data_IF_385801844452
#
_entry.id   IF_385801844452
#
_cell.length_a   1.000
_cell.length_b   1.000
_cell.length_c   1.000
_cell.angle_alpha   90.00
_cell.angle_beta   90.00
_cell.angle_gamma   90.00
#
_symmetry.space_group_name_H-M   'P 1'
#
loop_
_entity.id
_entity.type
_entity.pdbx_description
1 polymer ?
#
# COMPACT_ATOMS: atom_id res chain seq x y z
N UNK A 1 -20.86 13.01 -60.60
CA UNK A 1 -21.18 13.19 -59.71
C UNK A 1 -19.79 12.29 -58.94
N UNK A 2 -18.97 12.48 -58.26
CA UNK A 2 -17.80 11.54 -58.33
C UNK A 2 -18.50 11.28 -56.20
N UNK A 3 -18.76 9.99 -56.08
CA UNK A 3 -18.03 9.62 -54.38
C UNK A 3 -17.01 9.84 -53.77
N UNK A 4 -16.85 10.57 -52.11
CA UNK A 4 -15.95 10.55 -51.80
C UNK A 4 -15.33 9.23 -51.17
N UNK A 5 -14.04 9.31 -51.65
CA UNK A 5 -13.69 7.86 -51.03
C UNK A 5 -13.53 7.63 -49.90
N UNK A 6 -14.19 6.79 -49.49
CA UNK A 6 -13.94 6.14 -47.96
C UNK A 6 -12.78 5.85 -47.73
N UNK A 7 -11.76 6.72 -47.00
CA UNK A 7 -10.02 6.49 -46.46
C UNK A 7 -10.32 5.49 -45.31
N UNK A 8 -10.17 4.02 -45.86
CA UNK A 8 -9.99 3.41 -44.98
C UNK A 8 -8.65 3.63 -43.75
N UNK A 9 -8.34 4.17 -42.76
CA UNK A 9 -7.56 4.36 -41.76
C UNK A 9 -7.71 3.10 -40.93
N UNK A 10 -6.39 2.19 -41.38
CA UNK A 10 -6.68 0.78 -40.63
C UNK A 10 -5.30 1.44 -39.61
N UNK A 11 -5.50 2.06 -38.91
CA UNK A 11 -4.94 2.97 -37.64
C UNK A 11 -4.50 2.42 -36.63
N UNK A 12 -3.48 1.60 -36.16
CA UNK A 12 -2.73 1.27 -34.78
C UNK A 12 -3.53 0.53 -33.94
N UNK A 13 -2.39 -0.85 -33.07
CA UNK A 13 -2.71 -2.25 -32.49
C UNK A 13 -3.37 -1.55 -31.42
N UNK A 14 -3.61 -2.58 -30.84
CA UNK A 14 -4.43 -2.95 -29.81
C UNK A 14 -3.91 -2.75 -27.77
N UNK A 15 -3.74 -1.36 -28.18
CA UNK A 15 -3.26 -0.79 -26.72
C UNK A 15 -4.62 -1.48 -26.17
N UNK A 16 -4.34 -2.01 -25.52
CA UNK A 16 -4.83 -2.95 -24.27
C UNK A 16 -5.62 -1.85 -23.48
N UNK A 17 -6.94 -1.26 -23.75
CA UNK A 17 -7.25 0.15 -23.18
C UNK A 17 -8.39 -0.34 -22.41
N UNK A 18 -8.55 -0.33 -21.20
CA UNK A 18 -9.97 0.12 -20.00
C UNK A 18 -11.23 -0.05 -21.21
N UNK A 19 -12.40 -0.63 -20.78
CA UNK A 19 -13.52 -0.10 -21.57
C UNK A 19 -14.03 1.27 -20.81
N UNK A 20 -14.25 1.90 -21.76
CA UNK A 20 -14.90 2.96 -21.58
C UNK A 20 -16.34 3.18 -21.75
N UNK A 21 -17.35 2.49 -22.10
CA UNK A 21 -18.46 1.49 -21.92
C UNK A 21 -18.90 1.80 -20.66
N UNK A 22 -19.96 2.30 -20.04
CA UNK A 22 -20.71 2.27 -18.94
C UNK A 22 -21.06 1.08 -18.19
N UNK A 23 -21.49 -0.03 -19.12
CA UNK A 23 -22.15 -1.70 -19.24
C UNK A 23 -20.70 -2.10 -18.11
N UNK A 24 -19.68 -1.80 -18.63
CA UNK A 24 -17.71 -2.28 -18.13
C UNK A 24 -17.42 -1.15 -17.19
N UNK A 25 -18.07 -0.31 -16.69
CA UNK A 25 -17.77 0.37 -14.89
C UNK A 25 -18.70 0.03 -14.11
N UNK A 26 -17.22 0.10 -12.99
CA UNK A 26 -17.61 -0.50 -11.68
C UNK A 26 -18.42 0.43 -10.99
N UNK A 27 -19.71 0.11 -10.29
CA UNK A 27 -20.99 1.10 -10.04
C UNK A 27 -19.54 1.35 -8.74
N UNK A 28 -20.22 3.37 -9.11
CA UNK A 28 -19.47 4.14 -8.03
C UNK A 28 -19.77 4.17 -6.81
N UNK A 29 -21.09 3.52 -6.20
CA UNK A 29 -21.72 3.53 -4.89
C UNK A 29 -21.35 2.02 -3.95
N UNK A 30 -20.69 1.41 -4.87
CA UNK A 30 -19.94 0.52 -3.61
C UNK A 30 -19.13 0.72 -2.71
N UNK A 31 -20.20 1.40 -1.44
CA UNK A 31 -19.17 1.82 -0.05
C UNK A 31 -18.77 0.69 0.31
N UNK A 32 -17.04 0.75 0.36
CA UNK A 32 -16.36 -0.42 0.92
C UNK A 32 -17.00 -0.59 2.33
N UNK A 33 -16.73 -1.96 2.71
CA UNK A 33 -17.24 -2.42 3.74
C UNK A 33 -16.58 -1.63 5.18
N UNK A 34 -16.83 -1.18 6.21
CA UNK A 34 -16.28 -0.54 7.35
C UNK A 34 -14.44 -1.34 7.36
N UNK A 35 -13.86 -1.26 8.17
CA UNK A 35 -12.72 -1.83 8.30
C UNK A 35 -12.41 -2.92 9.42
N UNK A 36 -12.60 -3.86 8.89
CA UNK A 36 -12.13 -4.67 10.16
C UNK A 36 -11.83 -4.81 11.06
N UNK A 37 -12.79 -4.88 12.68
CA UNK A 37 -12.24 -3.84 13.92
C UNK A 37 -11.41 -5.06 14.53
N UNK A 38 -10.23 -4.70 15.06
CA UNK A 38 -9.36 -5.37 15.47
C UNK A 38 -9.81 -5.41 17.10
N UNK A 39 -9.76 -6.55 17.62
CA UNK A 39 -9.91 -7.23 19.22
C UNK A 39 -9.44 -6.68 20.12
N UNK A 40 -9.92 -6.14 20.97
CA UNK A 40 -9.04 -5.26 22.03
C UNK A 40 -8.52 -6.10 22.71
N UNK A 41 -6.61 -6.24 23.11
CA UNK A 41 -5.90 -7.11 23.29
C UNK A 41 -6.24 -7.28 25.21
N UNK A 42 -7.15 -7.45 25.53
CA UNK A 42 -7.62 -7.81 27.12
C UNK A 42 -7.01 -9.41 27.12
N UNK A 43 -5.15 -8.59 27.26
CA UNK A 43 -4.56 -9.61 28.25
C UNK A 43 -3.63 -9.10 29.40
N UNK A 44 -3.72 -9.23 30.41
CA UNK A 44 -3.00 -8.89 31.47
C UNK A 44 -1.87 -8.46 30.54
N UNK A 45 -1.17 -7.66 31.20
CA UNK A 45 0.26 -7.30 31.03
C UNK A 45 1.37 -8.53 31.49
N UNK A 46 1.55 -9.70 30.47
CA UNK A 46 2.32 -11.04 30.91
C UNK A 46 3.56 -10.02 31.17
N UNK A 47 3.99 -10.17 32.91
CA UNK A 47 5.17 -10.59 33.27
C UNK A 47 6.24 -10.89 31.94
N UNK A 48 7.56 -10.11 32.08
CA UNK A 48 8.30 -10.73 31.39
C UNK A 48 8.68 -11.99 31.42
N UNK A 49 9.59 -12.39 30.33
CA UNK A 49 9.57 -13.79 30.85
C UNK A 49 10.89 -14.17 31.64
N UNK A 50 10.48 -15.36 33.01
CA UNK A 50 11.74 -15.43 33.86
C UNK A 50 12.69 -15.82 33.94
N UNK A 51 13.42 -16.25 32.21
CA UNK A 51 14.81 -16.14 32.13
C UNK A 51 14.96 -14.99 31.40
N UNK A 52 14.39 -13.86 31.13
CA UNK A 52 15.17 -12.57 30.99
C UNK A 52 14.48 -13.07 28.92
N UNK A 53 14.43 -11.98 28.50
CA UNK A 53 14.33 -11.72 26.71
C UNK A 53 15.73 -12.36 26.30
N UNK A 54 15.52 -12.99 24.93
CA UNK A 54 16.52 -13.40 24.55
C UNK A 54 17.58 -12.04 24.47
N UNK A 55 18.81 -11.97 25.27
CA UNK A 55 19.98 -11.20 25.11
C UNK A 55 21.03 -11.54 23.77
N UNK A 56 21.03 -10.78 22.26
CA UNK A 56 21.73 -10.98 21.46
C UNK A 56 23.38 -10.42 22.13
N UNK A 57 24.62 -11.12 21.80
CA UNK A 57 25.69 -10.43 22.36
C UNK A 57 25.93 -8.96 22.25
N UNK A 58 25.42 -8.72 20.66
CA UNK A 58 25.38 -7.73 19.85
C UNK A 58 24.79 -6.69 19.96
N UNK A 59 23.33 -6.45 20.35
CA UNK A 59 22.59 -5.33 20.87
C UNK A 59 23.25 -3.99 21.60
N UNK A 60 23.71 -4.71 22.83
CA UNK A 60 23.88 -3.50 23.56
C UNK A 60 25.42 -2.70 22.88
N UNK A 61 26.13 -3.36 21.62
CA UNK A 61 26.96 -2.47 21.38
C UNK A 61 26.21 -1.46 19.95
N UNK A 62 24.88 -1.93 19.47
CA UNK A 62 24.06 -1.02 18.54
C UNK A 62 23.69 -0.01 19.34
N UNK A 63 23.16 -0.03 20.79
CA UNK A 63 22.91 1.25 21.38
C UNK A 63 23.96 1.60 21.91
N UNK A 64 24.91 1.61 22.04
CA UNK A 64 26.41 2.12 23.21
C UNK A 64 26.50 3.09 21.84
N UNK A 65 26.12 3.67 20.51
CA UNK A 65 26.62 4.43 19.85
C UNK A 65 25.64 5.87 20.51
N UNK A 66 26.53 6.68 20.89
CA UNK A 66 25.81 7.63 21.36
C UNK A 66 25.14 8.57 20.18
N UNK A 67 23.82 9.46 20.28
CA UNK A 67 23.21 9.70 19.47
C UNK A 67 23.66 10.57 18.66
N UNK A 68 24.15 10.34 17.26
CA UNK A 68 25.32 11.07 16.53
C UNK A 68 24.04 12.56 16.25
N UNK A 69 24.47 13.63 16.93
CA UNK A 69 23.77 14.82 16.93
C UNK A 69 23.04 15.10 15.48
N UNK A 70 22.45 14.70 14.74
CA UNK A 70 21.61 14.72 13.96
C UNK A 70 19.90 14.02 13.91
N UNK A 71 19.20 14.61 14.98
CA UNK A 71 17.63 14.64 14.83
C UNK A 71 17.92 16.28 14.16
N UNK A 72 17.86 16.43 12.76
CA UNK A 72 17.23 17.26 12.44
C UNK A 72 16.07 17.11 12.59
N UNK A 73 14.78 17.88 13.27
CA UNK A 73 13.58 17.90 13.05
C UNK A 73 13.23 18.78 11.62
N UNK A 74 12.64 18.24 11.47
CA UNK A 74 11.81 18.38 9.83
C UNK A 74 11.60 20.31 10.02
N UNK A 75 11.60 20.64 9.44
CA UNK A 75 10.85 22.24 9.41
C UNK A 75 9.47 22.28 8.74
#
# INVERSE_FOLDING_TARGET
MSLPEMEKTDKNGDECLTPKSYACRIPTFSKCPPPPKKKAVTGRKLAPPTSGYFQPPDLDALFSIPPSSRWEACA
#
